data_IF_075176939953
#
_entry.id   IF_075176939953
#
_cell.length_a   1.000
_cell.length_b   1.000
_cell.length_c   1.000
_cell.angle_alpha   90.00
_cell.angle_beta   90.00
_cell.angle_gamma   90.00
#
_symmetry.space_group_name_H-M   'P 1'
#
loop_
_entity.id
_entity.type
_entity.pdbx_description
1 polymer ?
#
# COMPACT_ATOMS: atom_id res chain seq x y z
N UNK A 1 -7.74 -34.81 -23.66
CA UNK A 1 -6.73 -34.28 -24.59
C UNK A 1 -6.37 -33.04 -24.48
N UNK A 2 -5.09 -32.42 -23.93
CA UNK A 2 -5.08 -31.02 -23.72
C UNK A 2 -4.48 -30.92 -24.84
N UNK A 3 -4.66 -29.48 -25.39
CA UNK A 3 -4.41 -28.74 -26.76
C UNK A 3 -2.78 -28.33 -26.24
N UNK A 4 -2.42 -28.27 -26.94
CA UNK A 4 -0.89 -27.26 -26.88
C UNK A 4 -1.00 -26.03 -25.75
N UNK A 5 -2.11 -25.19 -25.67
CA UNK A 5 -2.04 -24.15 -25.33
C UNK A 5 -2.99 -23.72 -24.15
N UNK A 6 -3.29 -24.86 -23.64
CA UNK A 6 -4.40 -24.93 -22.89
C UNK A 6 -3.91 -24.21 -21.32
N UNK A 7 -2.27 -24.71 -21.11
CA UNK A 7 -1.73 -23.93 -20.12
C UNK A 7 -1.18 -22.68 -19.95
N UNK A 8 -1.46 -22.15 -21.22
CA UNK A 8 -1.01 -20.65 -21.01
C UNK A 8 -2.37 -19.78 -21.19
N UNK A 9 -2.28 -18.60 -20.37
CA UNK A 9 -3.41 -17.56 -20.27
C UNK A 9 -2.43 -16.28 -20.69
N UNK A 10 -3.32 -15.53 -21.26
CA UNK A 10 -3.16 -14.16 -21.41
C UNK A 10 -3.03 -13.04 -20.57
N UNK A 11 -2.10 -12.44 -19.86
CA UNK A 11 -2.13 -11.49 -18.95
C UNK A 11 -1.83 -9.72 -19.21
N UNK A 12 -2.48 -9.37 -18.68
CA UNK A 12 -2.46 -7.45 -18.91
C UNK A 12 -1.43 -6.84 -17.76
N UNK A 13 -0.08 -6.94 -17.83
CA UNK A 13 0.78 -5.98 -17.15
C UNK A 13 0.64 -4.46 -17.79
N UNK A 14 -0.14 -3.82 -16.70
CA UNK A 14 -0.61 -2.19 -17.42
C UNK A 14 -0.67 -2.41 -18.86
N UNK A 15 -0.59 -1.59 -20.00
CA UNK A 15 -0.93 -1.89 -21.17
C UNK A 15 -0.37 -2.67 -22.61
N UNK A 16 0.65 -3.71 -21.44
CA UNK A 16 1.17 -4.60 -22.31
C UNK A 16 0.56 -5.72 -22.19
N UNK A 17 0.17 -6.82 -23.03
CA UNK A 17 -0.42 -8.02 -22.71
C UNK A 17 0.80 -8.98 -23.08
N UNK A 18 0.85 -9.87 -22.15
CA UNK A 18 1.92 -11.24 -22.56
C UNK A 18 1.21 -12.70 -22.39
N UNK A 19 1.18 -13.24 -23.24
CA UNK A 19 1.07 -15.11 -22.78
C UNK A 19 2.01 -15.57 -21.59
N UNK A 20 1.71 -15.98 -20.46
CA UNK A 20 2.55 -16.92 -19.54
C UNK A 20 1.62 -17.54 -19.43
N UNK A 21 2.66 -19.30 -19.01
CA UNK A 21 1.71 -20.18 -18.40
C UNK A 21 1.05 -19.88 -16.87
N UNK A 22 0.10 -20.95 -16.97
CA UNK A 22 -1.19 -20.69 -16.11
C UNK A 22 -0.34 -21.20 -14.92
N UNK A 23 -0.82 -19.99 -13.73
CA UNK A 23 0.34 -20.48 -12.41
C UNK A 23 -0.90 -21.16 -11.84
N UNK A 24 -0.42 -22.98 -11.25
CA UNK A 24 -1.27 -23.47 -10.57
C UNK A 24 -0.68 -23.19 -9.30
N UNK A 25 -2.13 -22.93 -8.32
CA UNK A 25 -1.61 -22.34 -6.88
C UNK A 25 -0.83 -23.96 -5.81
N UNK A 26 -0.13 -23.32 -5.15
CA UNK A 26 0.61 -24.52 -4.27
C UNK A 26 -0.51 -24.86 -3.13
N UNK A 27 -0.62 -26.24 -2.81
CA UNK A 27 -1.46 -26.63 -1.40
C UNK A 27 -1.94 -25.41 -0.78
N UNK A 28 -1.11 -24.18 -0.09
CA UNK A 28 -1.32 -23.93 0.63
C UNK A 28 -2.36 -22.54 0.14
N UNK A 29 -1.40 -21.72 -1.17
CA UNK A 29 -2.66 -21.07 -1.88
C UNK A 29 -4.10 -21.37 -2.08
N UNK A 30 -3.73 -22.49 -2.60
CA UNK A 30 -5.35 -22.97 -3.12
C UNK A 30 -6.27 -23.02 -1.80
N UNK A 31 -5.80 -23.50 -0.54
CA UNK A 31 -6.76 -23.41 0.89
C UNK A 31 -7.15 -22.31 1.17
N UNK A 32 -6.43 -20.97 0.71
CA UNK A 32 -6.75 -19.97 1.30
C UNK A 32 -7.54 -19.34 -0.19
N UNK A 33 -7.79 -19.87 -1.20
CA UNK A 33 -8.86 -19.54 -2.51
C UNK A 33 -10.01 -20.55 -1.98
N UNK A 34 -9.86 -21.57 -1.63
CA UNK A 34 -11.04 -22.37 -1.16
C UNK A 34 -12.05 -21.49 0.19
N UNK A 35 -11.02 -21.34 1.06
CA UNK A 35 -12.11 -20.42 2.45
C UNK A 35 -12.55 -18.83 1.86
N UNK A 36 -11.69 -18.34 0.24
CA UNK A 36 -12.03 -17.46 -0.08
C UNK A 36 -13.79 -17.69 -0.96
N UNK A 37 -13.68 -18.54 -1.30
CA UNK A 37 -15.10 -19.32 -2.41
C UNK A 37 -16.24 -19.75 -1.15
N UNK A 38 -15.61 -20.46 -0.26
CA UNK A 38 -16.48 -20.55 0.69
C UNK A 38 -16.96 -19.42 1.76
N UNK A 39 -16.66 -17.97 1.34
CA UNK A 39 -17.00 -16.89 2.02
C UNK A 39 -16.93 -16.68 3.30
N UNK A 40 -15.69 -17.32 3.56
CA UNK A 40 -14.89 -16.74 5.48
C UNK A 40 -14.48 -15.36 5.31
N UNK A 41 -15.36 -14.65 5.93
CA UNK A 41 -14.96 -13.32 5.83
C UNK A 41 -13.46 -12.59 6.81
N UNK A 42 -12.88 -13.32 7.44
CA UNK A 42 -11.43 -13.09 7.99
C UNK A 42 -10.65 -13.88 7.65
N UNK A 43 -9.40 -14.12 6.75
CA UNK A 43 -7.99 -14.69 6.85
C UNK A 43 -7.36 -14.22 7.10
N UNK A 44 -6.25 -14.91 8.05
CA UNK A 44 -5.08 -14.74 8.13
C UNK A 44 -3.89 -15.32 7.63
N UNK A 45 -3.35 -14.92 6.84
CA UNK A 45 -2.07 -15.86 6.06
C UNK A 45 -0.36 -15.78 6.56
N UNK A 46 -0.05 -15.93 7.13
CA UNK A 46 1.76 -16.56 7.89
C UNK A 46 2.30 -16.61 6.51
N UNK A 47 3.00 -15.54 5.83
CA UNK A 47 3.98 -16.22 5.01
C UNK A 47 5.10 -15.87 4.76
N UNK A 48 6.08 -16.49 4.70
CA UNK A 48 7.34 -16.17 4.85
C UNK A 48 8.46 -15.72 3.38
N UNK A 49 9.36 -14.86 3.59
CA UNK A 49 9.63 -14.59 2.45
C UNK A 49 10.24 -14.94 1.35
N UNK A 50 9.77 -15.12 -0.36
CA UNK A 50 9.53 -15.96 -1.44
C UNK A 50 8.18 -16.56 -1.15
N UNK A 51 7.83 -17.19 -0.14
CA UNK A 51 6.24 -18.01 -0.69
C UNK A 51 5.14 -17.28 -1.18
N UNK A 52 5.33 -16.49 -2.58
CA UNK A 52 4.34 -15.94 -3.54
C UNK A 52 3.18 -15.22 -2.81
N UNK A 53 3.26 -14.14 -2.17
CA UNK A 53 2.82 -13.52 -1.58
C UNK A 53 1.69 -12.46 -2.45
N UNK A 54 2.84 -12.11 -3.83
CA UNK A 54 2.13 -10.84 -4.46
C UNK A 54 1.37 -12.21 -5.45
N UNK A 55 1.81 -13.55 -5.61
CA UNK A 55 1.21 -14.38 -6.39
C UNK A 55 -0.47 -14.83 -5.92
N UNK A 56 -0.17 -14.96 -4.65
CA UNK A 56 -1.36 -15.24 -3.86
C UNK A 56 -2.57 -14.07 -3.55
N UNK A 57 -2.44 -12.44 -3.81
CA UNK A 57 -2.99 -11.83 -3.96
C UNK A 57 -3.81 -11.48 -5.44
N UNK A 58 -2.98 -11.89 -6.44
CA UNK A 58 -3.41 -11.73 -7.82
C UNK A 58 -4.70 -12.78 -8.26
N UNK A 59 -4.03 -13.77 -7.68
CA UNK A 59 -4.94 -15.00 -7.78
C UNK A 59 -6.07 -14.59 -6.81
N UNK A 60 -5.97 -14.44 -6.10
CA UNK A 60 -7.77 -13.36 -4.66
C UNK A 60 -8.81 -12.79 -5.55
N UNK A 61 -7.59 -11.56 -6.20
CA UNK A 61 -8.31 -10.87 -6.89
C UNK A 61 -8.87 -11.23 -8.21
N UNK A 62 -8.49 -12.27 -9.21
CA UNK A 62 -8.59 -12.72 -10.26
C UNK A 62 -9.92 -13.64 -9.71
N UNK A 63 -10.03 -14.38 -8.57
CA UNK A 63 -10.93 -15.35 -8.09
C UNK A 63 -12.44 -14.23 -7.56
N UNK A 64 -11.78 -13.62 -7.09
CA UNK A 64 -13.18 -12.67 -6.82
C UNK A 64 -14.15 -11.95 -7.65
N UNK A 65 -13.28 -11.72 -9.29
CA UNK A 65 -13.78 -11.03 -10.32
C UNK A 65 -14.13 -12.30 -10.73
N UNK A 66 -13.60 -12.98 -11.32
CA UNK A 66 -14.22 -13.98 -12.24
C UNK A 66 -15.52 -14.97 -11.58
N UNK A 67 -15.62 -15.79 -10.37
CA UNK A 67 -16.52 -16.24 -9.70
C UNK A 67 -17.59 -15.21 -8.82
N UNK A 68 -17.55 -14.02 -9.45
CA UNK A 68 -18.88 -12.86 -8.95
C UNK A 68 -19.01 -13.16 -7.32
N UNK A 69 -18.29 -13.17 -6.63
CA UNK A 69 -17.92 -13.35 -5.58
C UNK A 69 -18.25 -12.14 -4.10
N UNK A 70 -18.48 -10.94 -5.01
CA UNK A 70 -18.63 -9.87 -4.09
C UNK A 70 -20.48 -9.01 -4.57
N UNK A 71 -20.36 -8.66 -3.57
CA UNK A 71 -22.27 -7.78 -3.56
C UNK A 71 -21.89 -6.92 -4.87
N UNK A 72 -23.61 -6.87 -5.22
CA UNK A 72 -23.16 -6.14 -6.39
C UNK A 72 -23.12 -4.59 -5.43
N UNK A 73 -22.01 -3.68 -6.37
CA UNK A 73 -21.49 -2.12 -5.94
C UNK A 73 -20.61 -2.28 -4.87
N UNK A 74 -20.09 -3.81 -4.35
CA UNK A 74 -18.95 -3.80 -3.80
C UNK A 74 -17.88 -3.00 -3.52
N UNK A 75 -16.74 -2.47 -3.07
CA UNK A 75 -16.02 -1.86 -3.12
C UNK A 75 -14.45 -3.20 -2.81
N UNK A 76 -13.35 -3.56 -3.37
CA UNK A 76 -12.31 -4.13 -3.20
C UNK A 76 -10.96 -3.22 -2.92
N UNK A 77 -10.50 -3.12 -1.51
CA UNK A 77 -9.39 -2.10 -1.19
C UNK A 77 -7.86 -3.22 -1.15
N UNK A 78 -6.93 -2.96 -1.58
CA UNK A 78 -5.80 -3.96 -1.22
C UNK A 78 -4.85 -2.65 -0.60
N UNK A 79 -4.45 -2.74 0.47
CA UNK A 79 -3.72 -1.66 1.46
C UNK A 79 -2.43 -2.36 1.87
N UNK A 80 -1.43 -1.29 1.60
CA UNK A 80 -0.21 -1.67 1.93
C UNK A 80 0.69 -0.95 2.52
N UNK A 81 2.03 -1.25 2.91
CA UNK A 81 2.97 -0.10 3.77
C UNK A 81 3.53 0.96 3.18
N UNK A 82 3.99 0.96 1.73
CA UNK A 82 4.78 1.55 0.97
C UNK A 82 4.25 1.72 -0.72
N UNK A 83 4.66 2.83 -0.77
CA UNK A 83 4.70 2.94 -2.60
C UNK A 83 5.05 1.81 -3.38
N UNK A 84 6.36 1.53 -2.87
CA UNK A 84 6.49 0.97 -4.26
C UNK A 84 5.89 -0.42 -4.19
N UNK A 85 5.39 -0.97 -3.06
CA UNK A 85 4.31 -2.04 -2.83
C UNK A 85 3.29 -1.90 -3.92
N UNK A 86 2.32 -0.59 -3.47
CA UNK A 86 1.37 -0.59 -4.30
C UNK A 86 1.78 -0.37 -6.09
N UNK A 87 2.94 0.43 -6.78
CA UNK A 87 3.26 0.58 -7.64
C UNK A 87 3.21 -0.95 -8.36
N UNK A 88 4.01 -2.01 -7.43
CA UNK A 88 4.39 -3.23 -8.06
C UNK A 88 2.50 -3.87 -8.14
N UNK A 89 1.67 -3.78 -7.20
CA UNK A 89 0.34 -4.43 -7.04
C UNK A 89 -0.67 -3.74 -8.24
N UNK A 90 -0.72 -2.58 -8.26
CA UNK A 90 -1.60 -1.74 -9.70
C UNK A 90 -0.97 -2.39 -11.20
N UNK A 91 0.24 -3.28 -11.11
CA UNK A 91 0.17 -3.46 -12.34
C UNK A 91 -0.37 -5.37 -12.41
N UNK A 92 -1.42 -5.86 -11.50
CA UNK A 92 -1.44 -7.18 -11.55
C UNK A 92 -2.68 -7.49 -10.61
N UNK A 93 -3.12 -6.33 -10.17
CA UNK A 93 -4.38 -5.99 -9.39
C UNK A 93 -5.69 -5.32 -10.83
N UNK A 94 -6.82 -5.91 -10.71
CA UNK A 94 -7.87 -5.53 -12.04
C UNK A 94 -7.52 -4.05 -11.60
N UNK A 95 -8.01 -3.23 -12.08
CA UNK A 95 -8.33 -1.89 -12.36
C UNK A 95 -9.37 -1.13 -11.81
N UNK A 96 -10.29 -1.95 -11.46
CA UNK A 96 -11.85 -1.60 -10.78
C UNK A 96 -11.07 -1.97 -9.30
N UNK A 97 -10.42 -2.10 -9.01
CA UNK A 97 -9.97 -2.91 -7.90
C UNK A 97 -8.91 -1.15 -6.91
N UNK A 98 -9.51 -1.39 -5.71
CA UNK A 98 -8.49 0.30 -5.16
C UNK A 98 -7.26 -0.36 -4.54
N UNK A 99 -6.21 -0.05 -4.94
CA UNK A 99 -4.80 -0.35 -4.51
C UNK A 99 -4.05 1.35 -3.88
N UNK A 100 -3.57 1.10 -2.56
CA UNK A 100 -2.88 2.32 -2.39
C UNK A 100 -2.44 1.75 -0.77
N UNK A 101 -1.85 2.63 -0.51
CA UNK A 101 -1.27 2.39 0.94
C UNK A 101 -1.97 2.88 2.32
N UNK A 102 -2.09 2.05 3.68
CA UNK A 102 -2.47 2.33 5.04
C UNK A 102 -2.48 3.86 4.77
N UNK A 103 -1.37 4.50 4.82
CA UNK A 103 -1.70 6.23 4.96
C UNK A 103 -2.25 6.85 4.10
N UNK A 104 -2.70 6.63 2.52
CA UNK A 104 -3.38 7.31 1.67
C UNK A 104 -4.56 7.36 2.03
N UNK A 105 -5.08 5.76 2.67
CA UNK A 105 -6.26 5.47 3.30
C UNK A 105 -6.57 6.77 4.08
N UNK A 106 -5.69 6.61 5.26
CA UNK A 106 -6.21 7.35 5.91
C UNK A 106 -6.53 9.07 5.67
N UNK A 107 -5.40 9.50 4.60
CA UNK A 107 -5.13 11.41 4.61
C UNK A 107 -6.78 11.26 3.44
N UNK A 108 -7.39 9.90 2.67
CA UNK A 108 -8.47 10.24 2.42
C UNK A 108 -9.91 10.17 3.55
N UNK A 109 -9.94 9.30 4.29
CA UNK A 109 -10.85 9.39 5.12
C UNK A 109 -10.46 11.05 6.09
N UNK A 110 -9.53 11.71 6.26
CA UNK A 110 -9.06 12.68 7.11
C UNK A 110 -9.79 13.96 6.19
N UNK A 111 -8.92 13.92 4.77
CA UNK A 111 -9.50 14.87 4.03
C UNK A 111 -11.43 15.33 3.52
N UNK A 112 -12.13 13.48 3.82
CA UNK A 112 -13.50 13.57 3.68
C UNK A 112 -14.08 14.04 4.83
N UNK A 113 -13.42 13.49 6.27
CA UNK A 113 -14.67 14.15 7.06
C UNK A 113 -13.87 15.49 8.06
N UNK A 114 -12.30 15.76 7.74
CA UNK A 114 -11.88 17.33 8.30
C UNK A 114 -12.06 18.18 7.30
N UNK A 115 -12.57 18.75 6.67
CA UNK A 115 -12.03 19.37 5.23
C UNK A 115 -11.25 20.91 5.34
N UNK A 116 -11.35 21.17 6.56
CA UNK A 116 -10.35 22.36 7.51
C UNK A 116 -8.61 21.42 7.24
N UNK A 117 -8.30 20.58 7.68
CA UNK A 117 -7.57 19.87 7.70
C UNK A 117 -6.35 19.94 6.89
N UNK A 118 -5.15 20.39 6.65
CA UNK A 118 -4.34 20.72 5.76
C UNK A 118 -3.17 19.78 5.95
N UNK A 119 -2.08 19.24 5.22
CA UNK A 119 -1.13 18.60 5.49
C UNK A 119 -0.14 19.32 5.16
N UNK A 120 0.83 19.79 6.29
CA UNK A 120 1.74 20.33 7.04
C UNK A 120 3.18 20.14 6.64
N UNK A 121 4.28 19.84 5.14
CA UNK A 121 5.41 19.40 5.08
C UNK A 121 6.36 20.07 6.43
N UNK A 122 5.89 21.12 6.43
CA UNK A 122 7.14 22.08 7.56
C UNK A 122 6.86 21.61 8.98
N UNK A 123 5.41 20.60 9.44
CA UNK A 123 5.02 20.08 10.64
C UNK A 123 6.48 19.77 11.71
N UNK A 124 7.36 19.22 11.26
CA UNK A 124 8.14 18.39 12.07
C UNK A 124 8.99 19.51 12.68
N UNK A 125 9.59 20.02 11.13
CA UNK A 125 10.52 21.51 11.34
C UNK A 125 10.19 22.74 12.00
N UNK A 126 8.55 22.70 12.07
CA UNK A 126 8.01 23.98 13.03
C UNK A 126 7.94 23.18 14.52
N UNK A 127 7.73 22.25 14.76
CA UNK A 127 8.08 21.42 15.94
C UNK A 127 8.84 21.57 16.60
N UNK A 128 10.40 21.08 15.56
CA UNK A 128 11.36 21.10 16.49
C UNK A 128 11.90 22.52 16.53
N UNK A 129 11.01 23.84 16.01
CA UNK A 129 11.62 24.65 16.22
C UNK A 129 11.08 25.45 17.60
N UNK A 130 9.74 25.27 17.83
CA UNK A 130 8.92 25.64 18.54
C UNK A 130 9.55 25.01 20.21
N UNK A 131 10.11 23.50 20.14
CA UNK A 131 10.92 23.08 21.30
C UNK A 131 12.22 23.41 21.48
N UNK A 132 13.15 23.66 20.41
CA UNK A 132 14.30 24.80 20.93
C UNK A 132 14.36 25.94 21.70
N UNK A 133 12.75 26.98 20.72
CA UNK A 133 12.67 28.13 21.11
C UNK A 133 12.20 28.12 22.67
N UNK A 134 10.64 27.24 23.06
CA UNK A 134 10.35 27.11 23.93
C UNK A 134 11.50 26.58 25.85
N UNK A 135 12.55 26.26 25.07
CA UNK A 135 14.11 25.38 25.96
C UNK A 135 14.12 26.22 26.78
N UNK A 136 14.05 27.31 26.51
CA UNK A 136 14.94 29.18 27.25
C UNK A 136 16.43 28.56 27.42
N UNK A 137 16.80 28.18 26.67
CA UNK A 137 18.43 28.25 26.17
C UNK A 137 18.80 29.35 25.85
N UNK A 138 20.17 30.59 26.47
CA UNK A 138 20.42 31.44 26.36
C UNK A 138 21.25 31.38 24.91
N UNK A 139 22.49 30.57 25.08
CA UNK A 139 23.02 30.75 24.11
C UNK A 139 22.98 30.35 22.97
N UNK A 140 23.06 30.95 21.34
CA UNK A 140 22.65 30.88 20.03
C UNK A 140 23.31 29.56 19.89
N UNK A 141 24.62 29.64 19.75
CA UNK A 141 25.15 28.22 19.58
C UNK A 141 24.86 27.21 20.10
N UNK A 142 24.41 26.79 21.62
CA UNK A 142 23.81 25.54 21.82
C UNK A 142 22.39 25.55 21.17
N UNK A 143 21.63 26.00 21.16
CA UNK A 143 20.18 26.35 20.45
C UNK A 143 20.43 25.86 19.05
N UNK A 144 21.70 26.45 18.40
CA UNK A 144 21.57 25.57 16.88
C UNK A 144 22.18 23.92 17.27
N UNK A 145 23.16 23.69 17.79
CA UNK A 145 23.41 22.67 17.90
C UNK A 145 22.15 21.53 18.22
N UNK A 146 21.25 21.97 19.59
CA UNK A 146 19.89 21.18 20.04
C UNK A 146 19.40 21.00 18.28
N UNK A 147 18.82 22.31 17.67
CA UNK A 147 18.17 22.16 16.53
C UNK A 147 18.69 21.12 15.35
N UNK A 148 20.06 21.41 15.57
CA UNK A 148 20.48 20.41 14.33
C UNK A 148 20.59 18.45 14.79
N UNK A 149 20.72 18.23 15.91
CA UNK A 149 20.03 17.28 16.64
C UNK A 149 19.00 16.50 16.92
N UNK A 150 17.69 17.50 17.29
CA UNK A 150 16.43 17.34 16.80
C UNK A 150 16.19 16.71 15.69
N UNK A 151 16.18 17.95 14.83
CA UNK A 151 16.15 17.27 12.90
C UNK A 151 16.84 16.17 12.28
N UNK A 152 18.38 15.91 12.76
CA UNK A 152 18.61 14.81 12.20
C UNK A 152 17.76 13.91 13.01
N UNK A 153 17.64 13.80 14.36
CA UNK A 153 17.02 12.15 15.29
C UNK A 153 15.24 12.10 13.85
N UNK A 154 14.96 13.25 13.51
CA UNK A 154 13.41 13.20 13.11
C UNK A 154 13.65 13.19 11.99
N UNK A 155 14.05 12.87 10.76
CA UNK A 155 15.08 12.65 9.56
C UNK A 155 15.47 11.15 9.86
N UNK A 156 16.13 10.60 10.43
CA UNK A 156 15.98 9.28 10.89
C UNK A 156 14.75 8.49 11.20
N UNK A 157 13.76 8.75 11.48
CA UNK A 157 12.99 7.87 12.71
C UNK A 157 11.43 8.08 11.48
N UNK A 158 11.73 9.21 10.50
CA UNK A 158 10.22 10.07 9.74
C UNK A 158 10.33 9.56 8.23
N UNK A 159 11.56 9.53 7.91
CA UNK A 159 12.23 9.82 6.40
C UNK A 159 12.05 8.62 5.91
N UNK A 160 11.58 7.77 5.86
CA UNK A 160 10.58 6.39 5.28
C UNK A 160 9.73 6.98 4.41
N UNK A 161 9.99 7.55 3.39
CA UNK A 161 8.74 7.51 2.17
C UNK A 161 7.68 6.85 2.36
N UNK A 162 6.99 7.75 3.24
CA UNK A 162 5.35 7.49 3.74
C UNK A 162 4.49 7.47 2.69
N UNK A 163 4.99 7.95 1.35
CA UNK A 163 3.63 7.72 0.33
C UNK A 163 2.38 8.96 0.06
N UNK A 164 3.18 9.96 1.20
CA UNK A 164 2.32 11.26 0.82
C UNK A 164 2.71 12.16 -0.41
N UNK A 165 2.32 11.75 -1.49
CA UNK A 165 2.83 12.96 -2.48
C UNK A 165 1.82 14.12 -2.20
N UNK A 166 2.62 15.73 -2.37
CA UNK A 166 2.02 16.55 -2.00
C UNK A 166 1.24 16.56 -3.65
N UNK A 167 0.09 16.57 -3.52
CA UNK A 167 -0.43 17.16 -5.06
C UNK A 167 -0.34 18.81 -4.97
N UNK A 168 0.80 19.03 -5.80
CA UNK A 168 0.67 20.77 -6.07
C UNK A 168 -0.08 20.82 -7.03
N UNK A 169 -1.83 20.58 -6.61
CA UNK A 169 -2.36 20.78 -8.26
C UNK A 169 -3.69 21.81 -7.59
N UNK A 170 -3.56 23.07 -7.66
CA UNK A 170 -4.64 23.85 -7.66
C UNK A 170 -3.63 25.55 -7.64
#
# INVERSE_FOLDING_TARGET
MTLLFDDLEPVQRGKKMTIRAKRTPSHYQQAVLDDISAGVQAILVSATAGSGKTSLLEMIATRLKTEQLLPKGAKVGFLSFNQHIVKALRQVIPQEFDVRTVSSLGDLIIRQNVPQAKFDPEKYRLIVQGVVDGAGIASPAARRELRERLTSTVELHVGHDLGLKPDFAG
#
